data_IF_661483062774
#
_entry.id   IF_661483062774
#
_cell.length_a   1.000
_cell.length_b   1.000
_cell.length_c   1.000
_cell.angle_alpha   90.00
_cell.angle_beta   90.00
_cell.angle_gamma   90.00
#
_symmetry.space_group_name_H-M   'P 1'
#
loop_
_entity.id
_entity.type
_entity.pdbx_description
1 polymer ?
#
# COMPACT_ATOMS: atom_id res chain seq x y z
N UNK A 1 -22.80 5.41 4.08
CA UNK A 1 -21.57 4.99 3.40
C UNK A 1 -21.83 5.09 1.79
N UNK A 2 -20.63 4.85 1.00
CA UNK A 2 -20.19 4.69 -0.40
C UNK A 2 -19.44 3.57 -0.48
N UNK A 3 -20.13 2.52 -0.45
CA UNK A 3 -19.56 1.26 -1.09
C UNK A 3 -18.60 1.43 -2.53
N UNK A 4 -19.34 1.86 -3.10
CA UNK A 4 -18.81 2.45 -4.61
C UNK A 4 -18.58 3.96 -4.97
N UNK A 5 -18.10 4.08 -5.87
CA UNK A 5 -17.81 5.84 -6.45
C UNK A 5 -18.93 5.91 -6.72
N UNK A 6 -19.58 5.21 -7.39
CA UNK A 6 -21.13 5.87 -7.75
C UNK A 6 -21.86 6.20 -6.79
N UNK A 7 -21.89 5.39 -5.58
CA UNK A 7 -22.85 5.77 -4.85
C UNK A 7 -22.59 7.01 -4.14
N UNK A 8 -21.25 7.26 -3.85
CA UNK A 8 -20.80 8.71 -3.62
C UNK A 8 -21.15 10.12 -4.65
N UNK A 9 -20.76 9.94 -6.32
CA UNK A 9 -21.25 10.27 -7.18
C UNK A 9 -23.20 11.04 -7.33
N UNK A 10 -23.58 10.20 -6.54
CA UNK A 10 -25.07 10.03 -7.00
C UNK A 10 -25.43 11.12 -5.82
N UNK A 11 -24.85 10.71 -4.30
CA UNK A 11 -25.19 11.44 -3.51
C UNK A 11 -25.14 13.00 -3.44
N UNK A 12 -23.74 13.36 -3.88
CA UNK A 12 -22.59 14.04 -3.70
C UNK A 12 -23.03 15.49 -4.73
N UNK A 13 -23.43 14.95 -6.20
CA UNK A 13 -23.77 15.72 -7.74
C UNK A 13 -25.62 15.23 -8.11
N UNK A 14 -25.93 14.16 -7.43
CA UNK A 14 -27.46 13.98 -7.98
C UNK A 14 -27.07 13.44 -9.17
N UNK A 15 -25.76 12.34 -9.59
CA UNK A 15 -25.25 12.25 -10.87
C UNK A 15 -24.90 10.72 -10.48
N UNK A 16 -26.21 9.45 -11.38
CA UNK A 16 -25.77 8.23 -11.71
C UNK A 16 -24.93 7.99 -12.66
N UNK A 17 -23.27 7.82 -12.03
CA UNK A 17 -22.65 7.01 -12.70
C UNK A 17 -22.24 5.72 -12.65
N UNK A 18 -22.67 4.57 -13.08
CA UNK A 18 -22.40 3.39 -12.69
C UNK A 18 -21.04 2.75 -13.34
N UNK A 19 -19.87 3.52 -12.23
CA UNK A 19 -18.59 2.81 -11.96
C UNK A 19 -18.24 2.11 -11.26
N UNK A 20 -17.51 0.59 -12.02
CA UNK A 20 -16.85 -0.70 -11.07
C UNK A 20 -16.12 -0.21 -10.00
N UNK A 21 -15.66 0.78 -9.21
CA UNK A 21 -14.53 1.26 -8.74
C UNK A 21 -15.49 1.20 -7.07
N UNK A 22 -15.25 0.35 -6.38
CA UNK A 22 -15.29 0.37 -4.88
C UNK A 22 -14.12 1.32 -3.57
N UNK A 23 -14.70 1.78 -2.98
CA UNK A 23 -13.96 3.02 -2.76
C UNK A 23 -12.87 2.66 -1.91
N UNK A 24 -13.24 1.48 -1.40
CA UNK A 24 -11.68 1.27 -0.79
C UNK A 24 -10.72 0.74 -1.48
N UNK A 25 -11.19 0.25 -2.71
CA UNK A 25 -9.53 -0.21 -3.23
C UNK A 25 -9.42 1.35 -3.90
N UNK A 26 -10.04 2.15 -4.56
CA UNK A 26 -9.93 3.43 -4.99
C UNK A 26 -8.94 3.91 -3.78
N UNK A 27 -9.10 4.04 -2.33
CA UNK A 27 -8.25 4.60 -1.52
C UNK A 27 -6.96 3.76 -1.61
N UNK A 28 -7.54 2.59 -1.22
CA UNK A 28 -5.67 2.14 -1.20
C UNK A 28 -4.90 2.15 -2.20
N UNK A 29 -5.55 2.27 -3.21
CA UNK A 29 -4.64 3.00 -4.36
C UNK A 29 -4.29 4.04 -4.04
N UNK A 30 -4.81 5.03 -3.77
CA UNK A 30 -4.82 6.49 -3.54
C UNK A 30 -3.36 6.38 -2.39
N UNK A 31 -3.71 5.57 -1.19
CA UNK A 31 -2.36 5.25 -0.65
C UNK A 31 -0.97 4.94 -1.09
N UNK A 32 -0.70 3.93 -2.04
CA UNK A 32 0.78 3.51 -2.63
C UNK A 32 0.62 4.97 -3.73
N UNK A 33 -0.51 5.57 -4.38
CA UNK A 33 0.20 7.25 -5.23
C UNK A 33 0.68 8.11 -4.21
N UNK A 34 0.26 8.27 -2.71
CA UNK A 34 1.01 9.01 -1.79
C UNK A 34 1.95 8.73 -1.01
N UNK A 35 2.47 7.74 -1.06
CA UNK A 35 3.33 6.87 -0.27
C UNK A 35 4.81 7.38 -1.06
N UNK A 36 4.52 6.27 -2.50
CA UNK A 36 5.39 6.64 -3.19
C UNK A 36 5.64 8.17 -3.83
N UNK A 37 5.08 9.52 -3.70
CA UNK A 37 4.88 10.72 -4.41
C UNK A 37 6.14 11.23 -2.83
N UNK A 38 4.97 11.61 -1.84
CA UNK A 38 6.32 11.87 -0.79
C UNK A 38 7.58 11.03 -0.78
N UNK A 39 7.75 9.63 -0.82
CA UNK A 39 8.79 9.12 -0.67
C UNK A 39 9.76 9.70 -1.91
N UNK A 40 9.49 9.29 -2.99
CA UNK A 40 10.50 10.02 -4.32
C UNK A 40 10.67 12.11 -3.63
N UNK A 41 9.84 12.56 -3.56
CA UNK A 41 10.43 13.72 -2.83
C UNK A 41 11.01 13.75 -1.76
N UNK A 42 11.70 13.11 -0.88
CA UNK A 42 12.01 13.06 0.09
C UNK A 42 13.56 12.40 -0.48
N UNK A 43 13.34 11.23 -1.27
CA UNK A 43 14.59 10.47 -1.99
C UNK A 43 15.66 11.93 -2.52
N UNK A 44 15.22 13.00 -3.61
CA UNK A 44 15.27 13.97 -4.39
C UNK A 44 15.67 14.96 -3.48
N UNK A 45 14.97 15.29 -1.95
CA UNK A 45 15.97 15.89 -1.15
C UNK A 45 17.51 15.37 -0.73
N UNK A 46 17.37 14.63 -0.13
CA UNK A 46 18.55 13.77 0.25
C UNK A 46 19.37 14.08 -0.56
N UNK A 47 19.30 13.87 -1.96
CA UNK A 47 20.16 13.27 -3.16
C UNK A 47 21.09 14.70 -3.25
N UNK A 48 20.03 16.07 -3.52
CA UNK A 48 20.33 17.33 -3.27
C UNK A 48 21.59 17.73 -1.86
N UNK A 49 20.96 16.85 -0.89
CA UNK A 49 22.31 17.10 -0.01
C UNK A 49 22.99 16.32 0.55
N UNK A 50 23.40 15.62 -0.97
CA UNK A 50 24.80 14.26 -1.28
C UNK A 50 24.56 13.29 -0.03
N UNK A 51 23.29 13.04 0.44
CA UNK A 51 23.46 11.97 1.77
C UNK A 51 23.16 10.73 0.37
N UNK A 52 22.64 10.94 -0.84
CA UNK A 52 22.13 9.56 -1.71
C UNK A 52 23.07 10.08 -2.78
N UNK A 53 23.72 8.90 -3.01
CA UNK A 53 24.24 8.92 -4.82
C UNK A 53 23.73 8.16 -6.15
N UNK A 54 24.04 8.79 -6.63
CA UNK A 54 23.44 8.13 -8.02
C UNK A 54 24.28 7.25 -8.84
N UNK A 55 23.91 6.06 -9.15
CA UNK A 55 24.68 4.97 -9.76
C UNK A 55 25.00 4.86 -11.46
N UNK A 56 25.66 4.63 -11.99
CA UNK A 56 25.86 4.42 -13.03
C UNK A 56 25.88 3.27 -13.78
N UNK A 57 24.77 2.92 -14.10
CA UNK A 57 24.81 1.47 -15.11
C UNK A 57 25.16 1.43 -16.70
N UNK A 58 25.60 0.75 -16.94
CA UNK A 58 25.80 0.22 -18.32
C UNK A 58 24.43 -0.57 -18.72
N UNK A 59 23.84 0.20 -19.42
CA UNK A 59 22.41 -0.34 -20.14
C UNK A 59 23.14 -0.46 -21.92
N UNK A 60 22.23 -1.56 -22.11
CA UNK A 60 22.54 -2.04 -23.63
C UNK A 60 21.58 -1.36 -24.53
N UNK A 61 21.39 -0.45 -25.36
CA UNK A 61 20.45 0.30 -25.78
C UNK A 61 20.30 -0.16 -27.42
N UNK A 62 19.12 -0.01 -28.18
CA UNK A 62 19.29 -0.27 -29.82
C UNK A 62 19.06 -1.84 -30.18
N UNK A 63 19.02 -2.71 -29.17
CA UNK A 63 18.82 -4.11 -29.81
C UNK A 63 17.94 -3.63 -30.25
N UNK A 64 17.36 -4.90 -31.12
CA UNK A 64 16.03 -5.57 -31.95
C UNK A 64 15.34 -6.10 -30.79
N UNK A 65 13.99 -5.86 -30.87
CA UNK A 65 12.73 -6.91 -30.44
C UNK A 65 13.22 -8.14 -30.06
N UNK A 66 13.22 -8.72 -28.74
CA UNK A 66 13.59 -9.80 -28.73
C UNK A 66 12.37 -10.93 -28.74
N UNK A 67 12.69 -11.80 -29.24
CA UNK A 67 10.90 -12.22 -29.62
C UNK A 67 10.40 -13.34 -28.28
N UNK A 68 11.10 -13.17 -27.30
CA UNK A 68 10.78 -13.32 -25.81
C UNK A 68 9.69 -12.27 -25.23
N UNK A 69 10.27 -10.78 -25.07
CA UNK A 69 9.54 -9.80 -24.86
C UNK A 69 8.15 -9.85 -25.96
N UNK A 70 7.98 -10.04 -27.21
CA UNK A 70 7.08 -9.58 -28.17
C UNK A 70 5.86 -10.71 -27.55
N UNK A 71 6.51 -11.62 -27.31
CA UNK A 71 5.89 -12.97 -26.95
C UNK A 71 5.25 -12.68 -25.30
N UNK A 72 5.92 -12.45 -24.20
CA UNK A 72 5.26 -11.93 -23.35
C UNK A 72 4.34 -10.49 -23.24
N UNK A 73 4.83 -9.55 -24.24
CA UNK A 73 3.52 -8.29 -24.28
C UNK A 73 2.38 -9.21 -25.08
N UNK A 74 2.68 -9.92 -25.63
CA UNK A 74 1.06 -10.49 -26.32
C UNK A 74 0.09 -11.72 -25.41
N UNK A 75 1.08 -12.23 -24.56
CA UNK A 75 0.53 -13.14 -23.57
C UNK A 75 -0.44 -12.05 -22.49
N UNK A 76 0.49 -11.05 -22.09
CA UNK A 76 0.09 -10.08 -20.99
C UNK A 76 -1.52 -9.24 -21.19
N UNK A 77 -0.69 -8.82 -23.01
CA UNK A 77 -2.19 -8.25 -23.94
C UNK A 77 -3.31 -9.43 -23.34
N UNK A 78 -3.29 -10.84 -24.28
CA UNK A 78 -3.88 -11.45 -24.08
C UNK A 78 -4.95 -11.80 -22.53
N UNK A 79 -4.40 -11.62 -21.45
CA UNK A 79 -4.68 -11.76 -20.66
C UNK A 79 -5.83 -10.84 -20.28
N UNK A 80 -5.13 -9.07 -20.27
CA UNK A 80 -6.01 -8.22 -20.18
C UNK A 80 -7.32 -8.05 -21.14
N UNK A 81 -7.05 -8.54 -22.18
CA UNK A 81 -7.82 -8.50 -23.46
C UNK A 81 -9.08 -9.32 -23.62
N UNK A 82 -8.58 -10.42 -22.81
CA UNK A 82 -9.65 -11.44 -22.51
C UNK A 82 -10.66 -11.27 -21.01
N UNK A 83 -10.51 -10.04 -20.51
CA UNK A 83 -11.19 -9.66 -19.49
C UNK A 83 -12.00 -8.51 -19.96
N UNK A 84 -11.10 -7.41 -20.54
CA UNK A 84 -11.50 -6.26 -20.42
C UNK A 84 -12.33 -6.18 -21.82
N UNK A 85 -12.43 -7.26 -22.47
CA UNK A 85 -13.76 -6.74 -23.82
C UNK A 85 -14.83 -7.98 -23.32
N UNK A 86 -14.67 -8.69 -21.85
CA UNK A 86 -15.87 -9.46 -21.53
C UNK A 86 -16.39 -8.37 -20.51
N UNK A 87 -15.69 -7.47 -19.81
CA UNK A 87 -16.28 -6.14 -18.87
C UNK A 87 -17.32 -5.42 -19.98
N UNK A 88 -16.86 -5.43 -20.97
CA UNK A 88 -17.07 -3.98 -21.81
C UNK A 88 -18.83 -4.66 -22.31
N UNK A 89 -18.45 -5.93 -22.84
CA UNK A 89 -20.05 -6.95 -22.60
C UNK A 89 -20.97 -6.77 -22.04
N UNK A 90 -20.66 -7.53 -20.61
CA UNK A 90 -21.10 -7.72 -19.32
C UNK A 90 -21.11 -6.39 -18.31
N UNK A 91 -20.88 -5.71 -18.58
CA UNK A 91 -20.80 -4.34 -17.57
C UNK A 91 -21.34 -4.20 -16.83
N UNK A 92 -22.37 -4.73 -16.38
CA UNK A 92 -23.71 -4.88 -15.50
C UNK A 92 -23.20 -5.74 -14.14
N UNK A 93 -22.42 -7.17 -14.91
CA UNK A 93 -21.42 -8.15 -14.07
C UNK A 93 -20.63 -7.55 -13.48
N UNK A 94 -19.90 -7.14 -14.12
CA UNK A 94 -18.66 -6.10 -13.23
C UNK A 94 -18.79 -5.02 -12.05
N UNK A 95 -19.75 -4.76 -12.81
CA UNK A 95 -20.43 -3.41 -11.49
C UNK A 95 -21.09 -3.54 -10.66
N UNK A 96 -21.68 -5.26 -10.37
CA UNK A 96 -22.57 -5.90 -8.87
C UNK A 96 -21.42 -6.28 -8.35
N UNK A 97 -20.22 -6.97 -8.91
CA UNK A 97 -19.37 -7.60 -8.30
C UNK A 97 -18.11 -7.37 -8.90
N UNK A 98 -17.03 -6.28 -8.84
CA UNK A 98 -15.68 -6.35 -9.63
C UNK A 98 -15.23 -7.13 -9.26
N UNK A 99 -14.64 -7.87 -8.23
CA UNK A 99 -13.65 -9.03 -7.44
C UNK A 99 -13.78 -9.81 -8.06
N UNK A 100 -15.02 -10.68 -7.88
CA UNK A 100 -15.66 -11.95 -8.85
C UNK A 100 -15.36 -12.07 -10.06
N UNK A 101 -15.66 -10.99 -10.75
CA UNK A 101 -15.38 -10.70 -12.19
C UNK A 101 -14.43 -11.04 -12.30
N UNK A 102 -13.06 -10.02 -12.13
CA UNK A 102 -11.95 -10.05 -12.03
C UNK A 102 -11.34 -10.95 -11.97
N UNK A 103 -11.39 -12.32 -11.06
CA UNK A 103 -11.01 -13.41 -10.94
C UNK A 103 -11.56 -14.95 -10.91
N UNK A 104 -12.88 -14.78 -11.71
CA UNK A 104 -13.33 -15.93 -12.31
C UNK A 104 -12.34 -15.84 -13.73
N UNK A 105 -12.88 -17.48 -14.22
CA UNK A 105 -12.09 -18.16 -15.56
C UNK A 105 -13.10 -17.26 -16.78
N UNK A 106 -13.86 -16.12 -15.99
CA UNK A 106 -14.72 -15.99 -17.01
C UNK A 106 -14.16 -15.15 -18.26
N UNK A 107 -13.92 -15.15 -19.45
CA UNK A 107 -13.75 -14.09 -20.42
C UNK A 107 -13.77 -13.94 -21.77
N UNK A 108 -13.73 -13.39 -22.90
CA UNK A 108 -13.68 -13.39 -24.03
C UNK A 108 -12.49 -13.43 -24.81
N UNK A 109 -12.52 -15.05 -25.36
CA UNK A 109 -11.39 -15.59 -26.20
C UNK A 109 -10.95 -14.34 -27.33
N UNK A 110 -11.76 -13.61 -28.44
CA UNK A 110 -11.96 -12.76 -29.01
C UNK A 110 -10.68 -11.64 -28.48
N UNK A 111 -11.34 -11.08 -27.69
CA UNK A 111 -10.88 -9.86 -26.96
C UNK A 111 -9.48 -10.44 -26.24
N UNK A 112 -8.89 -11.42 -25.97
CA UNK A 112 -7.82 -12.01 -25.82
C UNK A 112 -7.05 -11.72 -26.90
N UNK A 113 -7.14 -12.67 -28.24
CA UNK A 113 -6.60 -12.27 -29.14
C UNK A 113 -6.25 -11.25 -29.79
N UNK A 114 -6.98 -9.87 -29.69
CA UNK A 114 -7.08 -8.39 -29.86
C UNK A 114 -6.20 -8.17 -29.10
N UNK A 115 -6.10 -8.18 -27.96
CA UNK A 115 -4.98 -7.94 -26.80
C UNK A 115 -3.57 -8.35 -27.35
N UNK A 116 -3.40 -9.81 -27.59
CA UNK A 116 -2.14 -10.29 -27.79
C UNK A 116 -1.91 -9.70 -28.93
N UNK A 117 -2.49 -9.75 -29.77
CA UNK A 117 -1.96 -9.02 -31.46
C UNK A 117 -1.56 -7.23 -31.00
N UNK A 118 -2.10 -6.46 -30.26
CA UNK A 118 -2.16 -5.22 -29.95
C UNK A 118 -1.04 -5.12 -29.09
N UNK A 119 -0.99 -5.81 -28.13
CA UNK A 119 0.13 -5.54 -27.41
C UNK A 119 1.47 -5.96 -27.91
N UNK A 120 1.79 -7.19 -27.96
CA UNK A 120 2.66 -7.55 -29.46
C UNK A 120 3.16 -6.64 -30.35
N UNK A 121 2.12 -6.16 -31.18
CA UNK A 121 2.42 -5.21 -31.81
C UNK A 121 2.82 -3.58 -31.49
N UNK A 122 2.32 -3.47 -30.54
CA UNK A 122 3.14 -2.09 -29.53
C UNK A 122 4.38 -2.17 -29.28
N UNK A 123 4.59 -3.49 -28.91
CA UNK A 123 5.89 -3.74 -27.64
C UNK A 123 6.94 -3.76 -29.15
N UNK A 124 6.39 -4.63 -29.93
CA UNK A 124 7.69 -4.53 -31.45
C UNK A 124 7.88 -3.05 -31.89
N UNK A 125 7.11 -2.22 -32.12
CA UNK A 125 7.24 -0.89 -32.39
C UNK A 125 7.77 0.03 -31.73
N UNK A 126 7.43 -0.13 -30.52
CA UNK A 126 7.92 0.61 -29.76
C UNK A 126 10.12 0.12 -29.29
N UNK A 127 10.16 -1.16 -29.36
CA UNK A 127 11.48 -1.23 -29.65
C UNK A 127 12.31 -1.23 -31.18
N UNK A 128 11.62 -1.34 -32.26
CA UNK A 128 12.26 -1.42 -33.63
C UNK A 128 12.27 0.40 -33.53
N UNK A 129 11.24 1.26 -33.19
CA UNK A 129 11.64 3.00 -32.75
C UNK A 129 13.39 3.43 -32.40
N UNK A 130 13.35 2.27 -31.21
CA UNK A 130 14.58 2.40 -30.31
C UNK A 130 16.23 1.36 -30.68
N UNK A 131 15.61 0.92 -32.24
CA UNK A 131 16.40 -0.05 -32.42
C UNK A 131 18.10 1.27 -33.14
N UNK A 132 19.17 0.48 -32.76
CA UNK A 132 20.11 1.33 -33.68
C UNK A 132 20.86 0.26 -34.25
N UNK A 133 21.38 0.77 -35.39
CA UNK A 133 22.14 -0.23 -36.16
C UNK A 133 23.18 -1.25 -36.02
N UNK A 134 24.11 -0.36 -35.05
CA UNK A 134 24.36 -1.36 -33.55
C UNK A 134 24.26 -1.10 -32.48
N UNK A 135 24.01 -2.12 -31.41
CA UNK A 135 23.39 -2.01 -30.22
C UNK A 135 24.80 -1.15 -29.48
N UNK A 136 24.35 -0.13 -28.66
CA UNK A 136 25.39 0.68 -27.95
C UNK A 136 25.43 0.39 -26.50
N UNK A 137 26.62 0.15 -26.04
CA UNK A 137 26.42 -0.13 -24.11
C UNK A 137 26.54 1.41 -24.06
N UNK A 138 25.81 1.85 -23.42
CA UNK A 138 25.36 3.52 -22.72
C UNK A 138 25.28 3.35 -21.32
N UNK A 139 26.43 4.30 -20.77
CA UNK A 139 26.41 4.68 -19.48
C UNK A 139 25.27 5.65 -18.86
N UNK A 140 23.90 4.85 -18.57
CA UNK A 140 23.04 5.46 -17.63
C UNK A 140 23.14 5.89 -16.41
N UNK A 141 23.02 7.15 -15.68
CA UNK A 141 23.06 7.65 -14.27
C UNK A 141 21.55 7.35 -13.86
N UNK A 142 21.41 6.50 -12.48
CA UNK A 142 20.08 6.21 -12.50
C UNK A 142 19.81 6.89 -10.84
N UNK A 143 19.03 7.87 -10.44
CA UNK A 143 18.87 8.14 -9.19
C UNK A 143 18.16 7.33 -8.13
N UNK A 144 18.52 7.63 -7.03
CA UNK A 144 17.45 6.96 -6.16
C UNK A 144 15.89 7.18 -6.21
N UNK A 145 15.72 8.51 -6.24
CA UNK A 145 14.69 8.72 -6.78
C UNK A 145 13.61 8.11 -7.90
N UNK A 146 14.54 7.88 -8.89
CA UNK A 146 13.59 6.92 -9.91
C UNK A 146 13.64 5.57 -9.63
N UNK A 147 13.70 5.16 -8.80
CA UNK A 147 13.91 3.71 -8.45
C UNK A 147 12.74 3.72 -7.54
N UNK A 148 11.92 5.10 -7.12
CA UNK A 148 11.24 4.50 -5.88
C UNK A 148 10.23 3.82 -6.73
N UNK A 149 9.80 3.91 -7.94
CA UNK A 149 8.40 3.00 -7.86
C UNK A 149 8.53 1.81 -8.33
N UNK A 150 9.98 1.39 -8.52
CA UNK A 150 10.30 0.11 -8.18
C UNK A 150 10.04 -0.17 -7.03
N UNK A 151 10.68 0.14 -6.16
CA UNK A 151 10.43 0.28 -4.76
C UNK A 151 8.86 -0.91 -4.10
N UNK A 152 8.07 0.66 -4.99
CA UNK A 152 6.72 0.48 -4.49
C UNK A 152 6.17 -1.18 -5.11
N UNK A 153 6.65 -1.12 -6.34
CA UNK A 153 6.37 -2.27 -6.96
C UNK A 153 6.45 -4.04 -6.07
N UNK A 154 7.86 -3.77 -5.40
CA UNK A 154 8.60 -4.87 -4.89
C UNK A 154 7.83 -4.75 -3.96
N UNK A 155 7.41 -3.35 -2.86
CA UNK A 155 6.96 -4.04 -1.86
C UNK A 155 5.47 -4.48 -2.29
N UNK A 156 4.83 -4.04 -3.17
CA UNK A 156 2.87 -4.95 -3.25
C UNK A 156 3.86 -6.26 -3.74
N UNK A 157 4.23 -6.95 -4.60
CA UNK A 157 4.45 -7.90 -5.17
C UNK A 157 4.94 -8.81 -3.73
N UNK A 158 6.03 -8.82 -3.08
CA UNK A 158 6.69 -9.38 -2.24
C UNK A 158 5.73 -9.64 -0.52
N UNK A 159 5.03 -8.07 -0.66
CA UNK A 159 4.04 -8.22 0.56
C UNK A 159 2.44 -9.06 0.28
N UNK A 160 1.87 -8.79 -0.73
CA UNK A 160 1.26 -9.59 -1.13
C UNK A 160 1.41 -11.14 -1.21
N UNK A 161 2.39 -11.63 -1.59
CA UNK A 161 3.52 -13.24 -1.80
C UNK A 161 3.66 -13.50 -0.33
N UNK A 162 4.22 -12.37 0.55
CA UNK A 162 4.35 -13.04 1.98
C UNK A 162 3.13 -12.55 2.98
N UNK A 163 2.42 -12.30 2.74
CA UNK A 163 0.78 -12.08 3.40
C UNK A 163 0.11 -13.50 3.03
N UNK A 164 0.31 -14.23 1.80
CA UNK A 164 -0.46 -14.96 1.46
C UNK A 164 0.90 -16.45 1.93
N UNK A 165 1.45 -16.71 1.84
CA UNK A 165 2.05 -17.66 2.52
C UNK A 165 2.12 -18.08 3.62
N UNK A 166 2.32 -16.71 4.82
CA UNK A 166 2.09 -16.93 6.13
C UNK A 166 0.66 -17.33 6.07
N UNK A 167 -0.33 -16.91 6.06
CA UNK A 167 -1.67 -17.28 5.75
C UNK A 167 -1.70 -18.74 5.57
N UNK A 168 -0.99 -19.75 4.74
CA UNK A 168 -1.32 -20.58 4.03
C UNK A 168 -0.22 -21.80 5.22
N UNK A 169 0.68 -20.69 5.81
CA UNK A 169 1.32 -21.38 7.26
C UNK A 169 1.07 -21.46 8.17
N UNK A 170 -0.59 -20.45 8.86
CA UNK A 170 -0.98 -20.46 9.75
C UNK A 170 -2.17 -21.57 9.55
N UNK A 171 -2.54 -21.44 8.63
CA UNK A 171 -3.51 -22.35 8.01
C UNK A 171 -3.06 -23.59 7.18
N UNK A 172 -2.70 -24.71 8.02
CA UNK A 172 -2.19 -25.62 7.30
C UNK A 172 -3.00 -26.76 6.41
N UNK A 173 -3.92 -26.54 7.63
CA UNK A 173 -5.41 -27.66 7.38
C UNK A 173 -5.84 -27.02 6.37
N UNK A 174 -6.18 -26.23 6.08
CA UNK A 174 -7.04 -25.68 5.06
C UNK A 174 -6.38 -25.40 3.91
N UNK A 175 -5.30 -25.43 4.03
CA UNK A 175 -4.18 -25.51 2.89
C UNK A 175 -3.80 -26.26 2.07
N UNK A 176 -4.16 -27.82 2.83
CA UNK A 176 -3.85 -29.30 2.62
C UNK A 176 -5.03 -29.66 1.93
N UNK A 177 -6.48 -29.10 2.41
CA UNK A 177 -7.50 -29.52 1.47
C UNK A 177 -7.54 -28.89 0.17
N UNK A 178 -7.67 -28.05 -0.22
CA UNK A 178 -7.15 -26.99 -1.58
C UNK A 178 -6.42 -26.37 -2.18
N UNK A 179 -4.79 -27.26 -2.12
CA UNK A 179 -3.30 -26.11 -1.83
C UNK A 179 -3.92 -25.28 -3.37
N UNK A 180 -4.26 -25.46 -4.36
CA UNK A 180 -4.29 -24.75 -5.86
C UNK A 180 -5.55 -23.63 -5.39
N UNK A 181 -6.54 -23.51 -4.95
CA UNK A 181 -7.44 -22.57 -4.81
C UNK A 181 -7.31 -21.68 -3.33
N UNK A 182 -6.42 -22.25 -2.54
CA UNK A 182 -5.50 -21.48 -0.87
C UNK A 182 -4.62 -20.75 -1.79
N UNK A 183 -4.28 -21.29 -2.93
CA UNK A 183 -2.71 -20.32 -3.33
C UNK A 183 -3.08 -18.92 -4.34
N UNK A 184 -4.25 -19.34 -5.07
CA UNK A 184 -5.06 -18.34 -6.22
C UNK A 184 -6.04 -17.68 -5.18
N UNK A 185 -6.59 -17.78 -4.02
CA UNK A 185 -7.52 -17.10 -3.84
C UNK A 185 -6.93 -15.94 -2.94
N UNK A 186 -7.61 -14.66 -2.89
CA UNK A 186 -7.39 -13.37 -2.83
C UNK A 186 -8.06 -12.88 -1.16
N UNK A 187 -8.37 -14.15 -0.81
CA UNK A 187 -8.80 -14.27 0.50
C UNK A 187 -7.81 -14.71 1.38
N UNK A 188 -7.64 -14.56 2.63
CA UNK A 188 -6.95 -15.22 3.32
C UNK A 188 -5.40 -14.63 3.39
N UNK A 189 -5.35 -13.40 4.13
CA UNK A 189 -3.73 -12.36 3.92
C UNK A 189 -3.48 -12.36 5.39
N UNK A 190 -2.57 -13.04 5.99
CA UNK A 190 -1.81 -12.60 7.07
C UNK A 190 -0.93 -11.23 6.88
N UNK A 191 -1.01 -10.42 7.30
CA UNK A 191 -0.80 -8.53 7.74
C UNK A 191 0.57 -8.85 7.91
N UNK A 192 1.31 -9.69 9.03
CA UNK A 192 2.81 -9.75 9.49
C UNK A 192 3.60 -10.46 8.48
N UNK A 193 2.85 -11.17 7.83
CA UNK A 193 3.68 -11.93 6.50
C UNK A 193 4.13 -10.98 5.76
N UNK A 194 3.55 -10.52 5.06
CA UNK A 194 3.22 -9.19 4.25
C UNK A 194 4.45 -8.18 4.38
N UNK A 195 3.91 -7.88 5.62
CA UNK A 195 5.14 -6.86 6.24
C UNK A 195 6.54 -7.35 6.27
N UNK A 196 6.80 -8.75 7.07
CA UNK A 196 7.76 -9.08 7.21
C UNK A 196 8.74 -9.37 5.91
N UNK A 197 8.10 -9.79 4.55
CA UNK A 197 8.75 -10.58 3.46
C UNK A 197 8.36 -9.28 2.60
N UNK A 198 7.73 -8.40 2.43
CA UNK A 198 7.56 -7.00 1.88
C UNK A 198 9.06 -6.25 1.88
N UNK A 199 9.29 -5.75 3.47
CA UNK A 199 10.20 -5.33 3.84
C UNK A 199 12.10 -5.86 3.79
N UNK A 200 11.69 -7.09 3.71
CA UNK A 200 13.08 -7.92 3.20
C UNK A 200 13.10 -7.50 1.95
N UNK A 201 12.25 -7.55 0.73
CA UNK A 201 12.79 -7.57 -0.39
C UNK A 201 13.32 -6.21 -0.60
N UNK A 202 12.70 -4.99 -0.03
CA UNK A 202 12.59 -3.56 -0.22
C UNK A 202 14.08 -3.17 -0.04
N UNK A 203 14.78 -4.36 1.12
CA UNK A 203 15.79 -3.73 2.23
C UNK A 203 17.15 -4.24 0.76
N UNK A 204 16.50 -5.74 0.58
CA UNK A 204 17.83 -6.38 -0.54
C UNK A 204 17.53 -5.28 -1.67
N UNK A 205 16.37 -5.19 -2.19
CA UNK A 205 16.41 -4.35 -3.66
C UNK A 205 16.99 -3.20 -3.54
N UNK A 206 17.11 -2.17 -2.33
CA UNK A 206 17.85 -0.87 -1.91
C UNK A 206 19.12 -1.25 -1.63
N UNK A 207 19.59 -2.43 -0.95
CA UNK A 207 21.21 -2.57 -0.85
C UNK A 207 21.51 -2.63 -2.30
N UNK A 208 21.17 -3.68 -2.82
CA UNK A 208 21.57 -4.05 -4.41
C UNK A 208 21.68 -2.79 -5.40
N UNK A 209 20.76 -1.51 -4.88
CA UNK A 209 21.29 0.24 -5.81
C UNK A 209 22.13 0.33 -5.11
N UNK A 210 22.78 0.23 -3.93
CA UNK A 210 23.42 0.94 -3.26
C UNK A 210 22.76 2.02 -2.22
N UNK A 211 21.23 1.96 -2.52
CA UNK A 211 20.74 3.16 -1.61
C UNK A 211 21.21 2.71 -0.24
N UNK A 212 21.01 3.96 1.06
CA UNK A 212 21.15 3.28 2.00
C UNK A 212 20.21 3.42 3.11
N UNK A 213 19.70 1.83 3.33
CA UNK A 213 19.00 1.69 4.12
C UNK A 213 18.55 2.74 5.08
N UNK A 214 19.08 2.79 5.99
CA UNK A 214 18.46 3.80 7.28
C UNK A 214 18.28 5.70 6.50
N UNK A 215 18.41 5.89 5.54
CA UNK A 215 18.41 6.96 4.87
C UNK A 215 16.80 6.81 3.91
N UNK A 216 16.79 5.59 3.29
CA UNK A 216 15.72 4.75 2.59
C UNK A 216 14.07 4.78 3.75
N UNK A 217 14.21 4.26 4.81
CA UNK A 217 13.43 4.21 5.58
C UNK A 217 12.93 5.68 6.37
N UNK A 218 14.04 6.48 6.84
CA UNK A 218 13.42 7.90 7.09
C UNK A 218 13.18 8.48 6.45
N UNK A 219 12.74 8.35 5.20
CA UNK A 219 12.45 9.22 4.03
C UNK A 219 11.28 8.21 3.15
N UNK A 220 11.11 7.29 3.84
CA UNK A 220 9.95 6.42 3.73
C UNK A 220 8.64 6.86 4.98
N UNK A 221 9.19 7.42 5.91
CA UNK A 221 8.34 6.79 7.12
C UNK A 221 7.00 8.44 7.11
N UNK A 222 7.36 9.82 6.61
CA UNK A 222 6.13 10.14 6.54
C UNK A 222 5.35 9.52 5.49
N UNK A 223 6.05 9.79 4.46
CA UNK A 223 5.08 8.76 3.49
C UNK A 223 4.31 7.62 3.77
N UNK A 224 4.61 7.02 4.78
CA UNK A 224 3.91 5.78 5.53
C UNK A 224 2.96 6.28 6.60
N UNK A 225 3.25 6.74 6.98
CA UNK A 225 2.02 7.53 7.82
C UNK A 225 0.76 8.49 7.03
N UNK A 226 1.12 9.19 5.96
CA UNK A 226 0.08 9.80 5.14
C UNK A 226 -0.66 8.32 4.50
N UNK A 227 0.32 7.77 3.89
CA UNK A 227 -0.28 6.35 3.27
C UNK A 227 -1.31 5.83 4.12
N UNK A 228 -0.62 5.48 5.47
CA UNK A 228 -1.57 4.70 6.07
C UNK A 228 -3.07 5.70 6.39
N UNK A 229 -2.99 6.62 6.62
CA UNK A 229 -3.91 7.60 6.82
C UNK A 229 -4.82 7.57 5.61
N UNK A 230 -4.54 7.57 4.68
CA UNK A 230 -5.68 7.75 3.00
C UNK A 230 -6.00 6.54 3.25
N UNK A 231 -5.68 5.21 3.55
CA UNK A 231 -5.63 3.50 3.91
C UNK A 231 -6.55 3.29 4.30
N UNK A 232 -6.73 4.27 5.51
CA UNK A 232 -8.04 4.14 6.47
C UNK A 232 -9.33 5.18 6.01
N UNK A 233 -9.05 6.25 5.17
CA UNK A 233 -10.38 7.13 4.87
C UNK A 233 -10.90 5.88 4.12
N UNK A 234 -10.51 5.00 3.35
CA UNK A 234 -10.99 3.43 2.45
C UNK A 234 -12.48 3.05 3.26
N UNK A 235 -11.83 2.51 4.55
CA UNK A 235 -12.67 1.33 5.90
C UNK A 235 -13.20 2.86 6.40
N UNK A 236 -13.58 4.16 6.19
CA UNK A 236 -14.03 5.01 6.77
C UNK A 236 -15.03 5.27 5.95
N UNK A 237 -14.88 5.29 4.57
CA UNK A 237 -16.26 5.68 3.62
C UNK A 237 -16.76 4.34 2.72
N UNK A 238 -16.61 3.10 2.56
CA UNK A 238 -16.93 1.94 2.81
C UNK A 238 -17.88 1.25 3.90
N UNK A 239 -17.21 1.72 4.76
CA UNK A 239 -17.69 0.66 6.58
C UNK A 239 -17.56 -0.76 6.05
N UNK A 240 -16.50 -0.66 6.08
CA UNK A 240 -15.99 -2.28 5.91
C UNK A 240 -15.78 -2.94 7.48
N UNK A 241 -16.44 -2.39 8.35
CA UNK A 241 -16.28 -3.15 10.13
C UNK A 241 -15.11 -2.54 10.84
N UNK A 242 -13.91 -1.55 10.28
CA UNK A 242 -13.10 -1.44 11.27
C UNK A 242 -13.47 -0.70 12.04
N UNK A 243 -14.66 -0.46 12.71
CA UNK A 243 -14.99 0.85 13.68
C UNK A 243 -14.55 0.21 14.75
N UNK A 244 -15.51 1.03 15.89
CA UNK A 244 -15.05 1.03 17.40
C UNK A 244 -16.07 0.19 18.18
N UNK A 245 -15.91 0.27 19.49
CA UNK A 245 -17.16 0.06 20.21
C UNK A 245 -18.47 0.50 20.43
N UNK A 246 -19.47 0.20 20.73
CA UNK A 246 -20.54 0.93 20.92
C UNK A 246 -20.21 2.30 21.37
N UNK A 247 -20.88 3.29 21.16
CA UNK A 247 -20.80 4.53 21.96
C UNK A 247 -22.41 5.23 21.37
N UNK A 248 -23.17 4.81 21.79
CA UNK A 248 -24.73 5.36 22.32
C UNK A 248 -24.79 6.99 23.30
N UNK A 249 -23.50 6.70 23.58
CA UNK A 249 -23.12 8.76 24.56
C UNK A 249 -23.48 9.85 23.47
N UNK A 250 -24.05 11.30 24.28
CA UNK A 250 -23.72 12.38 23.73
C UNK A 250 -22.82 12.55 23.61
N UNK A 251 -22.20 13.35 22.77
CA UNK A 251 -20.91 14.11 22.20
C UNK A 251 -20.84 15.22 23.34
N UNK A 252 -19.64 15.35 23.73
CA UNK A 252 -19.47 16.22 24.76
C UNK A 252 -19.19 17.67 24.44
N UNK A 253 -19.95 18.35 25.42
CA UNK A 253 -20.24 19.68 24.86
C UNK A 253 -19.24 20.59 24.24
N UNK A 254 -17.50 20.39 24.59
CA UNK A 254 -16.68 20.91 24.40
C UNK A 254 -16.24 20.55 22.96
N UNK A 255 -16.96 19.76 21.84
CA UNK A 255 -16.84 19.20 20.51
C UNK A 255 -17.93 19.13 19.88
N UNK A 256 -19.25 20.33 20.52
CA UNK A 256 -20.07 20.72 19.75
C UNK A 256 -20.00 20.92 18.32
N UNK A 257 -18.59 21.41 18.26
CA UNK A 257 -18.23 22.60 16.94
C UNK A 257 -17.68 21.30 16.01
N UNK A 258 -17.70 20.07 16.05
CA UNK A 258 -17.56 18.84 15.09
C UNK A 258 -18.98 18.60 14.47
N UNK A 259 -19.28 17.61 13.34
CA UNK A 259 -20.37 16.95 13.28
C UNK A 259 -20.27 16.18 14.14
N UNK A 260 -21.54 15.40 14.70
CA UNK A 260 -22.20 14.59 15.49
C UNK A 260 -21.39 13.38 15.17
N UNK A 261 -21.44 12.60 13.80
CA UNK A 261 -20.61 11.30 13.05
C UNK A 261 -19.27 11.40 13.44
N UNK A 262 -18.62 12.16 13.71
CA UNK A 262 -16.98 12.15 14.42
C UNK A 262 -17.45 11.87 15.31
N UNK A 263 -18.19 11.91 16.27
CA UNK A 263 -18.46 10.71 17.99
C UNK A 263 -18.55 9.68 17.94
N UNK A 264 -19.88 9.55 17.21
CA UNK A 264 -20.88 8.49 17.17
C UNK A 264 -21.31 8.54 15.91
N UNK A 265 -21.15 7.28 15.74
CA UNK A 265 -21.82 6.92 13.90
C UNK A 265 -22.05 5.08 13.51
N UNK A 266 -23.53 5.19 13.30
CA UNK A 266 -23.79 3.95 12.52
C UNK A 266 -23.65 3.54 11.29
N UNK A 267 -22.74 4.04 10.54
CA UNK A 267 -22.33 3.80 9.31
C UNK A 267 -23.75 2.75 8.33
N UNK A 268 -24.41 3.41 8.02
CA UNK A 268 -25.64 3.40 6.89
C UNK A 268 -24.95 2.78 5.58
N UNK A 269 -25.71 1.80 5.15
CA UNK A 269 -24.91 1.46 3.51
C UNK A 269 -23.54 0.81 4.10
N UNK A 270 -23.68 0.27 4.81
CA UNK A 270 -22.05 -0.38 4.98
C UNK A 270 -21.80 -1.82 4.22
N UNK A 271 -20.68 -1.88 3.51
CA UNK A 271 -20.55 -2.91 2.48
C UNK A 271 -20.45 -4.46 3.66
N UNK A 272 -20.56 -4.65 4.72
CA UNK A 272 -20.51 -5.97 5.12
C UNK A 272 -22.06 -6.44 5.50
N UNK A 273 -22.88 -5.51 5.31
CA UNK A 273 -24.32 -5.69 5.90
C UNK A 273 -24.54 -5.96 7.11
N UNK A 274 -23.67 -5.36 8.30
CA UNK A 274 -23.81 -5.37 9.48
C UNK A 274 -25.29 -4.36 10.04
N UNK A 275 -25.67 -5.10 11.55
CA UNK A 275 -26.79 -4.44 11.74
C UNK A 275 -28.14 -4.88 10.75
N UNK A 276 -29.06 -4.32 11.49
CA UNK A 276 -30.56 -4.52 10.75
C UNK A 276 -31.05 -4.07 9.31
N UNK A 277 -31.53 -4.43 8.23
CA UNK A 277 -31.89 -3.90 7.36
C UNK A 277 -32.89 -2.71 7.63
N UNK A 278 -32.51 -1.62 6.47
CA UNK A 278 -33.01 -0.41 6.69
C UNK A 278 -34.59 -0.72 5.90
N UNK A 279 -35.78 -0.29 6.56
CA UNK A 279 -37.26 -0.04 6.12
C UNK A 279 -37.18 0.77 4.94
N UNK A 280 -37.03 2.13 4.89
CA UNK A 280 -37.10 2.51 3.60
C UNK A 280 -36.34 1.93 2.16
N UNK A 281 -37.74 2.10 0.99
CA UNK A 281 -37.22 1.50 -0.09
C UNK A 281 -35.51 1.64 -0.46
N UNK A 282 -34.67 0.66 -0.08
CA UNK A 282 -33.26 0.95 -0.58
C UNK A 282 -32.99 -0.48 -1.61
N UNK A 283 -32.74 0.06 -2.35
CA UNK A 283 -32.78 -0.26 -3.95
C UNK A 283 -31.09 -0.80 -3.99
N UNK A 284 -30.53 -0.59 -2.86
CA UNK A 284 -29.14 -1.27 -3.44
C UNK A 284 -28.37 -2.26 -2.47
N UNK A 285 -27.70 -2.69 -3.22
CA UNK A 285 -26.97 -3.92 -2.57
C UNK A 285 -26.46 -3.81 -0.86
N UNK A 286 -26.35 -2.89 -0.70
CA UNK A 286 -26.32 -2.38 0.71
C UNK A 286 -26.81 -1.68 1.69
N UNK A 287 -27.95 -2.43 2.46
CA UNK A 287 -29.19 -1.76 3.14
C UNK A 287 -29.33 -2.16 4.22
N UNK A 288 -28.24 -2.02 4.88
CA UNK A 288 -27.47 -2.27 6.51
C UNK A 288 -27.47 -0.72 7.20
N UNK A 289 -27.48 -0.86 8.57
CA UNK A 289 -27.14 0.31 9.26
C UNK A 289 -27.26 -0.40 10.58
N UNK A 290 -25.97 0.15 11.16
CA UNK A 290 -25.67 -0.62 13.03
C UNK A 290 -26.71 0.04 14.06
N UNK A 291 -27.76 -1.03 14.47
CA UNK A 291 -28.14 -1.06 15.51
C UNK A 291 -27.57 -0.04 16.83
N UNK A 292 -26.61 0.20 17.04
CA UNK A 292 -25.96 1.05 17.55
C UNK A 292 -24.49 1.91 17.54
N UNK A 293 -25.06 2.72 17.33
CA UNK A 293 -23.92 3.62 16.59
C UNK A 293 -22.47 3.63 17.70
N UNK A 294 -21.49 3.79 16.68
CA UNK A 294 -20.24 3.41 17.52
C UNK A 294 -19.18 4.53 17.06
N UNK A 295 -17.94 3.84 17.88
CA UNK A 295 -16.90 5.32 17.52
C UNK A 295 -16.43 5.22 16.40
N UNK A 296 -16.57 6.00 15.05
CA UNK A 296 -15.88 6.06 13.98
C UNK A 296 -14.25 5.75 14.17
N UNK A 297 -13.64 4.92 14.20
CA UNK A 297 -12.19 4.70 14.77
C UNK A 297 -11.24 5.41 13.52
N UNK A 298 -11.64 4.32 12.01
CA UNK A 298 -10.67 4.66 10.78
C UNK A 298 -10.97 6.84 11.17
N UNK A 299 -11.83 7.11 10.95
CA UNK A 299 -11.97 8.44 10.80
C UNK A 299 -10.60 8.56 12.16
N UNK A 300 -10.14 8.60 13.10
CA UNK A 300 -9.45 9.01 14.09
C UNK A 300 -8.23 8.22 13.71
N UNK A 301 -7.85 7.00 13.21
CA UNK A 301 -6.76 6.56 13.12
C UNK A 301 -6.15 7.28 11.29
N UNK A 302 -7.12 8.14 10.63
CA UNK A 302 -7.24 8.90 9.65
C UNK A 302 -6.22 10.06 10.24
N UNK A 303 -7.17 10.61 11.38
CA UNK A 303 -6.75 11.90 11.64
C UNK A 303 -5.53 12.03 12.10
N UNK A 304 -5.08 11.52 13.03
CA UNK A 304 -3.83 10.75 13.91
C UNK A 304 -2.68 10.94 12.74
N UNK A 305 -3.00 10.04 11.84
CA UNK A 305 -1.91 9.52 11.00
C UNK A 305 -2.00 10.74 9.87
N UNK A 306 -2.55 11.77 10.02
CA UNK A 306 -1.88 12.77 9.25
C UNK A 306 -1.92 13.72 9.63
N UNK A 307 -2.02 14.41 11.17
CA UNK A 307 -0.65 14.85 12.27
C UNK A 307 0.39 14.31 12.34
N UNK A 308 0.94 13.19 12.33
CA UNK A 308 1.65 12.28 12.38
C UNK A 308 2.91 12.70 11.14
N UNK A 309 1.78 12.69 9.86
CA UNK A 309 2.84 12.71 8.71
C UNK A 309 2.84 14.48 8.73
N UNK A 310 2.31 15.69 8.77
CA UNK A 310 2.96 17.03 9.33
C UNK A 310 3.70 17.22 10.24
N UNK A 311 3.60 16.40 11.65
CA UNK A 311 4.69 16.43 12.48
C UNK A 311 6.38 16.37 11.85
N UNK A 312 6.01 14.55 11.35
CA UNK A 312 7.32 14.33 10.59
C UNK A 312 7.72 14.89 9.22
N UNK A 313 6.75 15.73 8.69
CA UNK A 313 7.18 16.30 7.52
C UNK A 313 7.73 17.83 7.62
N UNK A 314 7.95 18.40 8.86
CA UNK A 314 7.88 19.60 10.12
C UNK A 314 9.43 19.35 10.05
N UNK A 315 9.28 18.19 10.98
CA UNK A 315 10.83 17.69 11.26
C UNK A 315 11.97 17.49 10.32
N UNK A 316 11.65 17.52 9.27
CA UNK A 316 12.34 16.38 7.93
C UNK A 316 13.86 17.27 7.91
N UNK A 317 13.42 18.45 7.69
CA UNK A 317 14.89 19.36 7.67
C UNK A 317 15.41 19.56 8.82
N UNK A 318 15.17 19.46 10.16
CA UNK A 318 15.56 19.67 10.80
C UNK A 318 16.70 18.97 11.69
N UNK A 319 15.90 17.25 11.60
CA UNK A 319 16.55 16.51 11.38
C UNK A 319 17.38 15.65 10.69
N UNK A 320 18.66 15.68 10.55
CA UNK A 320 19.62 15.01 9.46
C UNK A 320 19.85 13.73 10.05
N UNK A 321 20.35 13.32 11.53
CA UNK A 321 20.72 12.00 11.56
C UNK A 321 19.88 10.87 11.36
N UNK A 322 20.63 9.56 10.42
CA UNK A 322 19.66 8.32 10.21
C UNK A 322 19.41 7.52 11.02
N UNK A 323 18.10 7.67 10.86
CA UNK A 323 17.44 6.48 11.89
C UNK A 323 16.32 7.22 13.07
N UNK A 324 16.49 8.25 13.02
CA UNK A 324 16.14 8.67 13.74
C UNK A 324 14.16 9.36 13.67
N UNK A 325 14.32 9.60 12.35
CA UNK A 325 12.76 9.99 11.31
C UNK A 325 11.90 8.32 11.37
N UNK A 326 12.89 7.38 11.34
CA UNK A 326 12.07 6.15 11.94
C UNK A 326 11.03 5.84 12.30
N UNK A 327 12.61 5.99 13.59
CA UNK A 327 12.44 6.33 15.26
C UNK A 327 10.86 6.86 15.82
N UNK A 328 11.23 7.75 15.21
CA UNK A 328 9.78 8.84 15.43
C UNK A 328 8.69 8.29 14.84
N UNK A 329 8.65 8.13 13.70
CA UNK A 329 7.55 7.64 13.42
C UNK A 329 6.78 6.46 14.03
N UNK A 330 8.03 5.12 14.49
CA UNK A 330 7.28 3.74 15.07
C UNK A 330 6.66 4.14 16.27
N UNK A 331 7.45 5.09 16.99
CA UNK A 331 7.19 5.86 18.47
C UNK A 331 5.49 6.60 18.07
N UNK A 332 5.45 7.23 17.14
CA UNK A 332 4.02 7.79 17.32
C UNK A 332 2.74 7.09 16.39
N UNK A 333 3.32 6.46 15.59
CA UNK A 333 2.18 5.37 15.20
C UNK A 333 1.85 4.36 16.12
N UNK A 334 2.59 4.23 16.93
CA UNK A 334 2.97 2.76 18.50
C UNK A 334 1.62 3.79 19.43
N UNK A 335 1.80 5.10 19.63
CA UNK A 335 1.31 5.86 20.85
C UNK A 335 -0.09 5.70 19.85
N UNK A 336 -0.45 6.07 18.62
CA UNK A 336 -1.83 5.87 17.94
C UNK A 336 -2.25 4.74 18.13
N UNK A 337 -1.78 3.46 17.51
CA UNK A 337 -2.48 2.20 17.62
C UNK A 337 -2.74 1.96 19.08
N UNK A 338 -2.09 1.89 20.11
CA UNK A 338 -2.20 1.68 21.32
C UNK A 338 -3.74 2.77 22.29
N UNK A 339 -4.00 4.21 21.78
CA UNK A 339 -5.05 5.02 22.16
C UNK A 339 -6.13 3.98 21.31
N UNK A 340 -6.29 3.99 20.00
CA UNK A 340 -7.22 3.31 19.25
C UNK A 340 -7.35 1.93 19.31
N UNK A 341 -6.60 1.20 19.99
CA UNK A 341 -7.14 -0.32 20.53
C UNK A 341 -7.90 -0.16 21.41
N UNK A 342 -8.07 0.84 22.42
CA UNK A 342 -8.71 1.14 23.89
C UNK A 342 -10.41 1.01 23.49
N UNK A 343 -10.58 1.73 21.72
CA UNK A 343 -11.65 1.91 21.76
C UNK A 343 -12.36 0.73 20.28
N UNK A 344 -11.37 -0.10 19.81
CA UNK A 344 -11.52 -1.27 18.79
C UNK A 344 -12.39 -2.31 19.77
N UNK A 345 -13.22 -2.59 18.63
CA UNK A 345 -13.44 -4.31 19.08
C UNK A 345 -12.61 -5.63 18.09
N UNK A 346 -11.74 -5.65 19.28
CA UNK A 346 -10.97 -6.66 19.08
C UNK A 346 -10.97 -7.68 20.37
N UNK A 347 -10.47 -9.20 19.72
CA UNK A 347 -10.48 -10.04 20.74
C UNK A 347 -9.23 -10.39 22.00
N UNK A 348 -9.96 -9.93 23.37
CA UNK A 348 -8.85 -9.94 24.27
C UNK A 348 -8.09 -11.28 24.27
N UNK A 349 -6.61 -11.51 24.25
CA UNK A 349 -5.91 -12.54 24.86
C UNK A 349 -5.93 -12.53 26.99
N UNK A 350 -6.11 -13.53 27.21
CA UNK A 350 -6.18 -13.33 28.52
C UNK A 350 -4.72 -14.12 29.28
N UNK A 351 -3.67 -12.54 29.48
CA UNK A 351 -2.61 -13.01 29.98
C UNK A 351 -2.32 -12.38 31.47
N UNK A 352 -1.66 -13.44 32.35
CA UNK A 352 -1.62 -12.73 33.74
C UNK A 352 -3.06 -12.54 34.85
N UNK A 353 -4.25 -13.10 33.65
CA UNK A 353 -5.45 -12.65 34.50
C UNK A 353 -5.98 -11.23 33.30
N UNK A 354 -5.53 -10.73 32.88
CA UNK A 354 -5.77 -9.66 32.61
C UNK A 354 -6.25 -9.32 31.02
N UNK A 355 -6.76 -9.24 30.37
CA UNK A 355 -6.88 -9.41 28.81
C UNK A 355 -6.59 -7.97 27.98
N UNK A 356 -5.45 -8.59 27.17
CA UNK A 356 -4.90 -7.53 27.00
C UNK A 356 -4.74 -8.40 24.98
N UNK A 357 -4.53 -6.91 24.30
CA UNK A 357 -4.77 -7.58 22.90
C UNK A 357 -3.51 -7.16 22.18
N UNK A 358 -3.55 -8.19 21.44
CA UNK A 358 -2.26 -8.26 20.43
C UNK A 358 -1.45 -7.25 19.69
N UNK A 359 -2.34 -6.04 19.77
CA UNK A 359 -2.76 -5.15 18.89
C UNK A 359 -1.97 -3.70 20.00
N UNK A 360 -2.19 -4.21 21.51
CA UNK A 360 -1.77 -3.19 22.69
C UNK A 360 0.14 -3.82 22.82
N UNK A 361 0.06 -4.99 22.87
CA UNK A 361 1.95 -5.68 22.98
C UNK A 361 2.41 -5.16 21.69
N UNK A 362 1.83 -5.44 20.05
CA UNK A 362 3.16 -4.72 19.27
C UNK A 362 3.26 -3.67 19.31
N UNK A 363 2.00 -2.35 19.69
CA UNK A 363 2.38 -1.28 19.39
C UNK A 363 3.03 -0.60 21.17
N UNK A 364 3.11 -1.54 22.16
CA UNK A 364 4.28 -1.16 23.10
C UNK A 364 5.19 -1.17 22.72
N UNK A 365 5.56 -2.13 22.30
CA UNK A 365 7.05 -2.73 21.53
C UNK A 365 7.48 -1.93 20.35
N UNK A 366 6.36 -1.56 19.83
CA UNK A 366 6.65 -0.36 18.59
C UNK A 366 7.52 0.84 19.78
N UNK A 367 7.12 1.48 20.78
CA UNK A 367 6.89 2.62 21.24
C UNK A 367 8.40 2.65 22.36
N UNK A 368 8.22 1.50 22.43
CA UNK A 368 10.32 0.95 22.99
C UNK A 368 11.35 1.09 22.01
N UNK A 369 10.77 0.34 20.95
CA UNK A 369 11.89 0.15 19.83
C UNK A 369 12.04 1.98 19.61
N UNK A 370 11.40 2.65 18.98
CA UNK A 370 11.15 3.75 18.40
C UNK A 370 12.23 4.81 19.40
N UNK A 371 11.49 4.83 20.97
CA UNK A 371 12.29 5.79 21.86
C UNK A 371 13.88 5.34 22.21
N UNK A 372 13.58 3.88 21.91
CA UNK A 372 15.55 3.60 21.82
C UNK A 372 16.70 3.67 20.84
N UNK A 373 16.00 3.36 19.99
CA UNK A 373 16.43 3.87 18.60
C UNK A 373 16.74 5.43 18.28
N UNK A 374 15.58 6.21 18.64
CA UNK A 374 15.91 7.49 18.78
C UNK A 374 16.87 7.97 19.73
N UNK A 375 16.97 7.83 20.56
CA UNK A 375 17.87 7.44 22.30
C UNK A 375 19.67 6.95 21.43
N UNK A 376 19.77 6.11 20.77
CA UNK A 376 21.01 4.88 20.21
C UNK A 376 21.64 6.18 18.71
N UNK A 377 20.82 6.78 18.26
CA UNK A 377 21.05 6.96 16.89
C UNK A 377 21.37 8.64 17.14
N UNK A 378 21.01 9.43 17.95
CA UNK A 378 21.15 10.96 18.60
C UNK A 378 22.56 10.20 19.27
N UNK A 379 23.06 9.32 19.69
CA UNK A 379 24.52 9.26 20.77
C UNK A 379 25.09 8.71 20.01
N UNK A 380 25.06 7.94 18.41
CA UNK A 380 25.87 7.42 17.46
C UNK A 380 26.07 7.61 16.28
N UNK A 381 24.76 8.99 16.03
CA UNK A 381 24.77 9.15 14.77
C UNK A 381 25.74 9.51 13.62
N UNK A 382 27.07 9.75 14.32
CA UNK A 382 28.16 10.04 13.49
C UNK A 382 28.86 9.17 12.78
N UNK A 383 29.04 8.24 13.46
CA UNK A 383 29.59 6.73 13.16
C UNK A 383 28.84 5.95 12.76
N UNK A 384 27.45 6.38 12.84
CA UNK A 384 26.69 5.37 12.21
C UNK A 384 26.61 5.74 10.13
N UNK A 385 26.44 7.24 10.27
CA UNK A 385 26.98 7.75 8.95
C UNK A 385 28.20 7.35 8.69
N UNK A 386 29.24 7.07 8.89
CA UNK A 386 30.42 7.10 8.79
C UNK A 386 30.47 5.80 7.89
N UNK A 387 29.75 4.92 8.90
CA UNK A 387 29.81 3.04 9.02
C UNK A 387 29.36 2.95 7.49
N UNK A 388 27.93 3.65 7.41
CA UNK A 388 27.05 3.45 5.98
C UNK A 388 27.61 3.42 4.92
N UNK A 389 28.08 4.74 5.06
CA UNK A 389 29.06 5.62 3.76
C UNK A 389 30.42 4.73 3.41
N UNK A 390 30.59 4.20 4.27
CA UNK A 390 31.76 3.14 3.89
C UNK A 390 31.95 2.28 3.33
N UNK A 391 30.75 1.50 3.94
CA UNK A 391 30.28 0.29 3.40
C UNK A 391 29.57 0.15 2.32
N UNK A 392 29.14 1.35 1.90
CA UNK A 392 28.08 1.38 0.81
C UNK A 392 29.34 2.39 -0.64
N UNK A 393 30.38 2.44 -0.85
CA UNK A 393 31.23 3.12 -1.98
C UNK A 393 30.46 1.75 -3.12
N UNK A 394 29.91 2.68 -3.95
CA UNK A 394 29.63 2.29 -5.42
C UNK A 394 30.78 1.68 -5.79
N UNK A 395 31.57 0.64 -5.83
CA UNK A 395 32.38 0.12 -7.06
C UNK A 395 32.99 1.08 -7.52
N UNK A 396 34.11 1.31 -7.93
CA UNK A 396 34.27 1.81 -8.94
C UNK A 396 34.35 1.11 -10.96
N UNK A 397 33.12 1.88 -11.84
CA UNK A 397 33.05 0.83 -12.76
C UNK A 397 34.39 0.55 -13.54
N UNK A 398 34.03 -1.00 -13.08
CA UNK A 398 35.41 -1.68 -13.68
C UNK A 398 36.11 -1.38 -15.30
N UNK A 399 37.31 -0.46 -15.39
CA UNK A 399 37.78 -0.54 -16.70
C UNK A 399 37.78 -1.90 -17.06
N UNK A 400 36.90 -1.63 -18.23
CA UNK A 400 36.82 -2.88 -18.93
C UNK A 400 38.53 -2.56 -19.19
N UNK A 401 38.98 -3.98 -19.26
CA UNK A 401 39.93 -4.59 -20.04
C UNK A 401 39.40 -4.85 -21.74
N UNK A 402 39.88 -3.84 -22.30
CA UNK A 402 39.81 -4.20 -23.78
C UNK A 402 40.48 -5.47 -24.11
N UNK A 403 39.89 -6.69 -24.41
CA UNK A 403 40.53 -7.86 -24.90
C UNK A 403 39.45 -8.15 -25.68
#
# INVERSE_FOLDING_TARGET
>A
MYPTLTDFFKDVFGVNIPLPVQTYGFFVALAFLTGIFFLSKELKRKEKQGLLTAITKRVKIGESAKASAIVLAAIGGFIIGFKVLEAILHYSDLVKNPQDFILSARGNFLGGVIGAALSGYLNWKDKEKQKLDKPKWVDKTIFPHDLAGNILIIAAIFGLLGAKLFHNLENIDEFLEDPIGALISFSGLTFLGGLIVGVAAVVYYARKNYIPTMHLIDGAAPGLALAYGVGRLGCQVSGDGCWGVPNPNPKPDWLSFLPDWMWSFDYPHNVINAGSKMVENCSSSHCHVLDVPVFPTPFYETTMMVVIFFVLWGLRKRIQIPGIMFSLFITLAGFERFFIEKIRINNEYNIFGYGITQAEIISSIMIIIGIAGTILFFKKGHQINAWLNAKMKIPEPAEQKTT
#
